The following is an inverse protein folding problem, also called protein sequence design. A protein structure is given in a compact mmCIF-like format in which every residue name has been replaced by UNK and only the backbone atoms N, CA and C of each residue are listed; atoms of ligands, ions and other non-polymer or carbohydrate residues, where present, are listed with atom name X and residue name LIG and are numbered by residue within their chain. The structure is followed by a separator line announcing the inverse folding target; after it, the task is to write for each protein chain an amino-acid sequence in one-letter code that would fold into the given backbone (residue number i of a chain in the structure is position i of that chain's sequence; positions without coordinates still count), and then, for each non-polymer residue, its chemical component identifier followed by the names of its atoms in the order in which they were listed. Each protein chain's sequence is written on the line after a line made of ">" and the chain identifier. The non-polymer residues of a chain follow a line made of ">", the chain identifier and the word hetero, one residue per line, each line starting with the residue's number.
data_IF_839656753838
#
_entry.id   IF_839656753838
#
_cell.length_a   1.000
_cell.length_b   1.000
_cell.length_c   1.000
_cell.angle_alpha   90.00
_cell.angle_beta   90.00
_cell.angle_gamma   90.00
#
_symmetry.space_group_name_H-M   'P 1'
#
loop_
_entity.id
_entity.type
_entity.pdbx_description
1 polymer ?
#
# COMPACT_ATOMS: atom_id res chain seq x y z
N UNK A 1 15.04 -24.39 23.48
CA UNK A 1 14.03 -23.76 22.88
C UNK A 1 14.47 -22.09 22.37
N UNK A 2 14.23 -21.57 21.32
CA UNK A 2 14.82 -20.05 21.17
C UNK A 2 13.34 -19.37 22.01
N UNK A 3 13.86 -18.24 22.80
CA UNK A 3 12.89 -17.27 22.95
C UNK A 3 11.70 -16.61 21.42
N UNK A 4 10.68 -16.62 21.12
CA UNK A 4 10.71 -16.05 20.00
C UNK A 4 10.79 -14.55 20.91
N UNK A 5 11.14 -13.45 20.37
CA UNK A 5 11.08 -12.17 20.91
C UNK A 5 9.95 -11.86 20.92
N UNK A 6 9.45 -11.16 21.83
CA UNK A 6 7.84 -10.64 21.28
C UNK A 6 7.83 -9.66 20.63
N UNK A 7 7.57 -9.50 19.27
CA UNK A 7 7.36 -8.68 18.25
C UNK A 7 6.72 -7.43 19.04
N UNK A 8 7.32 -6.29 19.30
CA UNK A 8 6.88 -5.02 19.73
C UNK A 8 5.22 -4.63 19.82
N UNK A 9 5.01 -4.23 20.28
CA UNK A 9 3.33 -4.27 20.11
C UNK A 9 2.88 -3.52 19.08
N UNK A 10 3.88 -2.49 18.55
CA UNK A 10 3.83 -1.36 17.27
C UNK A 10 3.62 -2.63 15.93
N UNK A 11 4.38 -3.10 16.34
CA UNK A 11 4.58 -4.47 14.62
C UNK A 11 3.58 -5.42 14.54
N UNK A 12 2.33 -5.61 15.70
CA UNK A 12 1.72 -6.87 15.41
C UNK A 12 0.15 -6.35 14.22
N UNK A 13 0.26 -4.92 13.58
CA UNK A 13 -0.21 -5.30 12.53
C UNK A 13 0.46 -4.65 11.68
N UNK A 14 1.50 -5.10 10.40
CA UNK A 14 2.18 -4.90 9.56
C UNK A 14 1.31 -3.90 8.69
N UNK A 15 1.70 -3.18 8.02
CA UNK A 15 0.55 -3.18 6.90
C UNK A 15 1.17 -3.44 5.40
N UNK A 16 0.33 -4.00 5.00
CA UNK A 16 0.70 -5.50 3.56
C UNK A 16 0.28 -4.50 2.94
N UNK A 17 0.93 -4.15 1.95
CA UNK A 17 0.18 -3.28 0.45
C UNK A 17 1.12 -4.75 -0.79
N UNK A 18 0.16 -4.49 -1.67
CA UNK A 18 0.01 -5.80 -2.77
C UNK A 18 0.40 -4.65 -3.89
N UNK A 19 1.34 -4.81 -4.51
CA UNK A 19 1.59 -3.96 -5.83
C UNK A 19 0.70 -4.62 -6.90
N UNK A 20 0.10 -3.21 -7.84
CA UNK A 20 -1.08 -3.32 -8.71
C UNK A 20 -0.78 -2.96 -10.21
N UNK A 21 0.06 -2.03 -9.88
CA UNK A 21 0.90 -1.43 -11.44
C UNK A 21 1.62 -0.14 -11.08
N UNK A 22 2.52 -0.06 -12.17
CA UNK A 22 3.88 0.81 -11.58
C UNK A 22 3.78 2.22 -13.12
N UNK A 23 3.90 3.09 -12.59
CA UNK A 23 3.82 4.19 -13.41
C UNK A 23 5.33 5.21 -13.37
N UNK A 24 5.67 6.02 -14.82
CA UNK A 24 6.63 6.70 -14.94
C UNK A 24 6.74 7.90 -13.79
N UNK A 25 5.44 8.39 -13.45
CA UNK A 25 5.54 9.25 -12.60
C UNK A 25 3.95 9.50 -12.15
N UNK A 26 4.36 9.72 -10.57
CA UNK A 26 2.95 10.29 -9.48
C UNK A 26 1.59 10.92 -10.43
N UNK A 27 1.44 12.10 -11.22
CA UNK A 27 0.31 11.98 -11.65
C UNK A 27 -0.35 10.84 -12.11
N UNK A 28 0.76 10.05 -13.31
CA UNK A 28 -0.34 9.10 -13.66
C UNK A 28 -0.88 8.00 -12.70
N UNK A 29 0.10 7.97 -11.30
CA UNK A 29 -0.51 7.07 -10.43
C UNK A 29 -1.80 7.40 -9.95
N UNK A 30 -1.56 8.67 -9.50
CA UNK A 30 -2.53 9.45 -9.12
C UNK A 30 -3.94 9.30 -9.66
N UNK A 31 -4.16 9.60 -11.35
CA UNK A 31 -4.94 9.48 -11.62
C UNK A 31 -5.75 8.31 -11.98
N UNK A 32 -4.90 6.92 -12.21
CA UNK A 32 -5.03 6.02 -11.83
C UNK A 32 -6.33 5.12 -10.57
N UNK A 33 -5.46 5.81 -9.50
CA UNK A 33 -6.33 5.56 -8.47
C UNK A 33 -7.70 6.73 -8.66
N UNK A 34 -7.96 7.60 -9.45
CA UNK A 34 -8.87 8.16 -9.08
C UNK A 34 -10.38 7.92 -10.13
N UNK A 35 -9.81 6.95 -10.71
CA UNK A 35 -10.36 5.83 -11.82
C UNK A 35 -10.85 4.92 -10.96
N UNK A 36 -9.80 4.38 -10.18
CA UNK A 36 -10.91 3.16 -9.51
C UNK A 36 -11.69 3.23 -8.63
N UNK A 37 -11.74 4.46 -7.96
CA UNK A 37 -12.27 4.69 -7.01
C UNK A 37 -13.49 5.41 -7.24
N UNK A 38 -13.49 6.18 -8.74
CA UNK A 38 -14.53 6.55 -9.22
C UNK A 38 -15.49 4.99 -9.73
N UNK A 39 -15.20 4.39 -9.92
CA UNK A 39 -16.05 2.61 -9.44
C UNK A 39 -16.20 2.36 -8.58
N UNK A 40 -15.56 2.02 -7.45
CA UNK A 40 -16.23 1.53 -5.91
C UNK A 40 -15.24 2.24 -4.70
N UNK A 41 -15.44 3.16 -4.27
CA UNK A 41 -14.74 3.97 -3.31
C UNK A 41 -14.25 3.68 -2.17
N UNK A 42 -15.21 3.26 -1.86
CA UNK A 42 -15.68 2.62 0.14
C UNK A 42 -15.07 1.25 0.00
N UNK A 43 -14.46 0.32 -1.15
CA UNK A 43 -14.51 -1.04 -1.25
C UNK A 43 -12.85 -1.18 -1.09
N UNK A 44 -11.98 0.34 -1.14
CA UNK A 44 -10.14 -0.26 -1.13
C UNK A 44 -9.82 0.81 -0.71
N UNK A 45 -8.41 0.32 0.12
CA UNK A 45 -7.41 1.15 0.51
C UNK A 45 -6.23 1.46 -0.52
N UNK A 46 -5.80 2.29 -1.22
CA UNK A 46 -4.58 2.07 -1.39
C UNK A 46 -3.52 3.45 -1.23
N UNK A 47 -1.94 3.14 -1.36
CA UNK A 47 -1.23 4.14 -1.03
C UNK A 47 -0.23 4.04 -2.77
N UNK A 48 0.49 5.27 -2.63
CA UNK A 48 1.53 5.28 -3.83
C UNK A 48 2.69 4.98 -3.14
N UNK A 49 3.45 4.28 -3.85
CA UNK A 49 5.22 3.92 -3.48
C UNK A 49 5.87 4.91 -4.47
N UNK A 50 6.80 4.95 -4.33
CA UNK A 50 8.16 5.45 -5.21
C UNK A 50 9.21 4.27 -4.76
N UNK A 51 9.60 3.61 -5.81
CA UNK A 51 10.28 2.70 -6.31
C UNK A 51 12.21 3.20 -6.45
N UNK A 52 12.73 2.16 -6.29
CA UNK A 52 14.02 2.36 -6.53
C UNK A 52 14.48 2.79 -7.79
N UNK A 53 13.76 2.55 -8.93
CA UNK A 53 13.94 2.73 -10.52
C UNK A 53 13.17 4.24 -10.58
N UNK A 54 13.07 4.77 -9.44
CA UNK A 54 12.34 6.69 -9.97
C UNK A 54 10.95 6.29 -10.44
N UNK A 55 10.23 5.10 -9.86
CA UNK A 55 8.93 4.95 -10.34
C UNK A 55 7.86 4.84 -9.63
N UNK A 56 6.79 4.74 -10.01
CA UNK A 56 5.56 5.21 -9.03
C UNK A 56 4.71 3.75 -8.62
N UNK A 57 4.44 2.99 -8.10
CA UNK A 57 3.94 1.97 -7.45
C UNK A 57 2.96 2.36 -6.79
N UNK A 58 1.38 1.88 -7.88
CA UNK A 58 0.07 1.96 -6.68
C UNK A 58 -0.15 0.46 -6.32
N UNK A 59 -0.26 0.10 -4.92
CA UNK A 59 -0.49 -0.38 -4.19
C UNK A 59 -2.15 -0.58 -3.62
N UNK A 60 -2.41 -2.06 -3.69
CA UNK A 60 -4.01 -2.03 -2.11
C UNK A 60 -3.22 -2.09 -0.99
N UNK A 61 -3.64 -1.70 -0.40
CA UNK A 61 -3.64 -2.04 1.15
C UNK A 61 -4.52 -3.55 1.23
N UNK A 62 -3.83 -4.45 1.64
CA UNK A 62 -4.74 -5.73 2.12
C UNK A 62 -4.81 -5.88 3.79
N UNK A 63 -3.97 -5.62 4.50
CA UNK A 63 -3.61 -5.32 5.98
C UNK A 63 -2.86 -3.84 6.50
N UNK A 64 -3.06 -3.81 7.70
CA UNK A 64 -2.58 -2.76 8.41
C UNK A 64 -2.82 -1.54 8.33
N UNK A 65 -3.81 -0.72 9.38
CA UNK A 65 -3.98 0.72 9.33
C UNK A 65 -3.99 0.73 11.02
N UNK A 66 -3.67 1.78 11.71
CA UNK A 66 -4.41 2.44 12.92
C UNK A 66 -5.68 2.50 13.18
N UNK A 67 -6.23 1.65 13.92
CA UNK A 67 -7.55 1.72 13.90
C UNK A 67 -7.95 2.64 15.33
#
# INVERSE_FOLDING_TARGET
>A
MQSLQSIRKGFARPLVAQPIRTFPNLIQAAAFIDRLTASRADSYRFNIQQTAADQWAVCRVVSGGVA
#
